data_IF_319873318045
#
_entry.id   IF_319873318045
#
_cell.length_a   1.000
_cell.length_b   1.000
_cell.length_c   1.000
_cell.angle_alpha   90.00
_cell.angle_beta   90.00
_cell.angle_gamma   90.00
#
_symmetry.space_group_name_H-M   'P 1'
#
loop_
_entity.id
_entity.type
_entity.pdbx_description
1 polymer ?
#
# COMPACT_ATOMS: atom_id res chain seq x y z
N UNK A 1 5.24 22.87 24.56
CA UNK A 1 5.16 22.01 25.16
C UNK A 1 4.06 21.24 24.13
N UNK A 2 4.31 20.33 23.02
CA UNK A 2 3.31 19.78 22.13
C UNK A 2 2.52 18.84 22.65
N UNK A 3 2.02 18.20 23.62
CA UNK A 3 1.55 16.78 23.61
C UNK A 3 2.04 16.02 23.01
N UNK A 4 2.63 14.91 23.35
CA UNK A 4 3.30 13.46 22.76
C UNK A 4 1.36 12.93 22.03
N UNK A 5 1.13 13.20 21.49
CA UNK A 5 -0.37 12.69 20.97
C UNK A 5 -0.03 11.03 20.84
N UNK A 6 -1.10 10.58 21.63
CA UNK A 6 -0.56 9.04 21.88
C UNK A 6 -0.81 8.30 20.33
N UNK A 7 0.19 7.31 20.30
CA UNK A 7 0.53 6.83 19.05
C UNK A 7 -0.55 5.63 18.88
N UNK A 8 -2.11 5.85 18.45
CA UNK A 8 -3.01 4.79 18.00
C UNK A 8 -2.59 3.57 17.90
N UNK A 9 -1.90 3.27 17.10
CA UNK A 9 -1.47 1.98 16.80
C UNK A 9 -0.14 1.68 17.26
N UNK A 10 0.33 1.72 18.63
CA UNK A 10 1.25 1.41 19.23
C UNK A 10 2.73 1.12 18.08
N UNK A 11 2.73 1.58 17.26
CA UNK A 11 3.87 1.81 16.19
C UNK A 11 5.08 2.36 17.08
N UNK A 12 6.78 1.76 16.68
CA UNK A 12 7.86 2.10 16.91
C UNK A 12 8.07 3.59 17.08
N UNK A 13 8.14 4.52 17.99
CA UNK A 13 8.21 5.80 17.33
C UNK A 13 9.54 6.37 17.07
N UNK A 14 10.81 5.52 16.95
CA UNK A 14 11.80 5.30 16.44
C UNK A 14 12.25 5.39 14.50
N UNK A 15 10.63 4.64 14.69
CA UNK A 15 10.37 4.18 13.07
C UNK A 15 9.23 4.89 12.37
N UNK A 16 8.56 5.75 12.64
CA UNK A 16 6.76 6.29 12.63
C UNK A 16 6.95 7.30 13.73
N UNK A 17 5.93 8.58 12.60
CA UNK A 17 6.18 9.49 13.57
C UNK A 17 4.59 10.02 13.09
N UNK A 18 3.93 9.72 14.38
CA UNK A 18 2.31 10.01 14.03
C UNK A 18 2.07 11.58 13.96
N UNK A 19 0.83 11.73 12.31
CA UNK A 19 0.83 13.04 12.23
C UNK A 19 -0.40 13.40 12.41
N UNK A 20 -1.51 12.60 12.24
CA UNK A 20 -3.15 12.87 12.34
C UNK A 20 -3.73 11.67 12.48
N UNK A 21 -5.20 11.95 13.34
CA UNK A 21 -6.34 10.97 12.58
C UNK A 21 -6.85 11.84 11.08
N UNK A 22 -7.46 10.58 10.37
CA UNK A 22 -7.77 10.83 9.23
C UNK A 22 -9.26 10.12 9.06
N UNK A 23 -10.52 10.36 8.22
CA UNK A 23 -11.42 9.90 8.18
C UNK A 23 -11.47 9.13 6.83
N UNK A 24 -12.59 8.39 6.61
CA UNK A 24 -12.54 7.63 6.02
C UNK A 24 -12.14 8.63 4.27
N UNK A 25 -12.89 9.74 4.19
CA UNK A 25 -12.93 10.38 3.23
C UNK A 25 -11.53 11.04 2.90
N UNK A 26 -10.57 11.35 4.04
CA UNK A 26 -9.60 11.52 3.53
C UNK A 26 -8.57 10.51 2.84
N UNK A 27 -8.85 9.42 3.42
CA UNK A 27 -7.87 8.19 3.37
C UNK A 27 -7.70 7.62 1.73
N UNK A 28 -9.68 8.06 1.10
CA UNK A 28 -9.73 7.64 -0.41
C UNK A 28 -9.80 8.98 -1.08
N UNK A 29 -9.47 10.06 -0.82
CA UNK A 29 -8.85 11.30 -1.32
C UNK A 29 -7.36 11.26 -1.35
N UNK A 30 -6.43 10.88 -0.26
CA UNK A 30 -5.11 10.36 -1.12
C UNK A 30 -5.07 9.12 -2.27
N UNK A 31 -5.95 8.00 -2.07
CA UNK A 31 -5.82 7.04 -2.84
C UNK A 31 -6.26 7.67 -4.49
N UNK A 32 -7.23 8.51 -4.04
CA UNK A 32 -7.49 9.32 -6.16
C UNK A 32 -6.53 10.27 -6.35
N UNK A 33 -5.96 10.91 -4.98
CA UNK A 33 -4.70 11.38 -6.02
C UNK A 33 -3.45 11.20 -6.38
N UNK A 34 -3.67 9.62 -5.97
CA UNK A 34 -2.27 8.64 -6.34
C UNK A 34 -2.65 7.99 -6.91
N UNK A 35 -3.66 7.84 -8.07
CA UNK A 35 -3.87 6.74 -9.25
C UNK A 35 -4.81 7.45 -9.94
N UNK A 36 -5.54 8.37 -10.17
CA UNK A 36 -6.93 9.04 -11.11
C UNK A 36 -6.31 9.19 -12.13
N UNK A 37 -5.11 10.35 -11.90
CA UNK A 37 -4.32 10.53 -13.20
C UNK A 37 -3.24 9.76 -14.18
N UNK A 38 -3.43 8.44 -13.62
CA UNK A 38 -2.65 7.32 -14.53
C UNK A 38 -3.38 6.78 -15.67
N UNK A 39 -2.99 7.08 -16.35
CA UNK A 39 -3.46 6.53 -17.44
C UNK A 39 -3.76 5.27 -17.58
N UNK A 40 -3.11 4.36 -17.42
CA UNK A 40 -3.35 2.76 -17.23
C UNK A 40 -4.54 2.65 -16.33
N UNK A 41 -4.87 3.15 -15.17
CA UNK A 41 -5.84 3.33 -14.22
C UNK A 41 -6.95 4.23 -15.30
N UNK A 42 -7.02 5.20 -16.21
CA UNK A 42 -8.36 5.73 -16.64
C UNK A 42 -8.65 4.35 -17.56
N UNK A 43 -7.63 4.00 -18.34
CA UNK A 43 -8.08 2.75 -19.38
C UNK A 43 -8.72 1.79 -18.54
N UNK A 44 -8.13 0.85 -17.53
CA UNK A 44 -8.69 -0.20 -17.14
C UNK A 44 -10.24 0.29 -16.10
N UNK A 45 -10.29 1.59 -15.52
CA UNK A 45 -11.72 1.75 -15.09
C UNK A 45 -12.73 1.84 -16.65
N UNK A 46 -12.29 2.52 -17.73
CA UNK A 46 -13.41 2.56 -18.39
C UNK A 46 -14.02 1.52 -18.88
N UNK A 47 -12.65 0.23 -19.40
CA UNK A 47 -12.79 -1.13 -19.81
C UNK A 47 -13.90 -1.63 -19.11
N UNK A 48 -13.88 -1.87 -17.98
CA UNK A 48 -14.89 -2.18 -16.65
C UNK A 48 -16.44 -1.53 -16.98
N UNK A 49 -16.48 -0.74 -17.40
CA UNK A 49 -18.20 -0.06 -17.68
C UNK A 49 -18.19 1.47 -17.17
N UNK A 50 -17.17 2.02 -16.30
CA UNK A 50 -16.85 2.77 -15.15
C UNK A 50 -16.90 4.32 -16.32
N UNK A 51 -17.26 5.40 -15.66
CA UNK A 51 -17.34 6.78 -16.13
C UNK A 51 -15.99 7.39 -15.46
N UNK A 52 -15.66 7.27 -13.87
CA UNK A 52 -15.10 7.18 -13.28
C UNK A 52 -14.06 6.72 -12.73
N UNK A 53 -12.81 6.64 -12.07
CA UNK A 53 -12.27 6.22 -11.10
C UNK A 53 -13.04 5.84 -9.83
N UNK A 54 -13.40 6.93 -9.26
CA UNK A 54 -14.81 7.06 -8.37
C UNK A 54 -15.74 6.12 -8.08
N UNK A 55 -16.36 6.14 -9.20
CA UNK A 55 -17.65 5.11 -9.35
C UNK A 55 -16.86 3.33 -10.20
N UNK A 56 -16.06 3.15 -9.86
CA UNK A 56 -15.01 2.06 -10.02
C UNK A 56 -14.51 1.82 -9.04
N UNK A 57 -13.79 2.49 -7.64
CA UNK A 57 -13.35 2.18 -6.68
C UNK A 57 -14.86 2.35 -5.84
N UNK A 58 -15.65 2.71 -5.83
CA UNK A 58 -16.53 2.52 -4.33
C UNK A 58 -17.84 1.31 -5.25
N UNK A 59 -17.81 0.95 -6.37
CA UNK A 59 -18.27 -0.28 -6.77
C UNK A 59 -17.37 -1.53 -6.23
N UNK A 60 -16.17 -1.57 -6.15
CA UNK A 60 -15.00 -2.24 -5.35
C UNK A 60 -15.20 -2.81 -3.70
N UNK A 61 -15.93 -3.89 -3.95
CA UNK A 61 -16.17 -4.32 -2.20
C UNK A 61 -15.32 -4.53 -1.30
N UNK A 62 -14.05 -4.51 -1.64
CA UNK A 62 -12.91 -3.63 -1.36
C UNK A 62 -12.32 -2.36 0.08
N UNK A 63 -13.35 -1.17 -0.95
CA UNK A 63 -13.55 -0.27 -0.89
C UNK A 63 -14.55 0.30 0.40
N UNK A 64 -15.62 -1.17 0.27
CA UNK A 64 -16.51 -0.75 1.58
C UNK A 64 -16.04 -1.75 2.39
N UNK A 65 -15.03 -2.58 2.53
CA UNK A 65 -14.65 -3.38 3.90
C UNK A 65 -13.29 -2.06 4.67
N UNK A 66 -12.83 -1.38 3.72
CA UNK A 66 -11.34 -0.50 3.95
C UNK A 66 -12.45 0.75 4.49
N UNK A 67 -13.72 1.23 4.26
CA UNK A 67 -14.17 2.40 4.55
C UNK A 67 -15.36 2.26 5.47
N UNK A 68 -16.42 1.31 4.98
CA UNK A 68 -17.36 0.92 5.47
C UNK A 68 -18.19 1.19 7.07
N UNK A 69 -16.77 0.78 7.79
CA UNK A 69 -16.85 0.11 9.09
C UNK A 69 -16.99 1.17 10.58
N UNK A 70 -17.48 2.62 9.39
CA UNK A 70 -16.58 3.76 11.07
C UNK A 70 -14.88 3.39 11.54
N UNK A 71 -14.25 2.56 10.49
CA UNK A 71 -12.56 2.82 10.80
C UNK A 71 -12.12 3.68 11.69
N UNK A 72 -11.25 3.87 12.53
CA UNK A 72 -10.19 5.08 12.18
C UNK A 72 -8.81 4.85 11.35
N UNK A 73 -8.17 5.67 10.90
CA UNK A 73 -7.27 5.90 10.21
C UNK A 73 -6.61 6.74 10.41
N UNK A 74 -5.00 6.62 10.80
CA UNK A 74 -3.74 7.29 10.95
C UNK A 74 -2.78 7.35 10.42
N UNK A 75 -2.15 9.20 10.11
CA UNK A 75 -1.31 9.21 8.69
C UNK A 75 -0.31 9.17 10.27
N UNK A 76 0.26 8.90 9.36
CA UNK A 76 1.95 8.41 10.31
C UNK A 76 3.39 8.86 9.11
N UNK A 77 4.41 9.78 9.38
CA UNK A 77 5.35 9.43 8.74
C UNK A 77 6.25 8.27 8.73
N UNK A 78 7.15 7.62 7.68
CA UNK A 78 7.71 7.02 8.02
C UNK A 78 9.16 7.58 8.08
N UNK A 79 10.13 7.24 9.34
CA UNK A 79 11.52 8.08 9.49
C UNK A 79 12.26 7.45 9.08
N UNK A 80 12.34 5.82 8.58
CA UNK A 80 13.13 4.89 7.95
C UNK A 80 12.92 3.85 7.33
N UNK A 81 12.26 4.70 5.59
CA UNK A 81 11.23 3.94 4.80
C UNK A 81 12.03 2.48 4.45
N UNK A 82 13.75 2.79 4.79
CA UNK A 82 14.81 1.66 3.60
C UNK A 82 14.53 0.76 4.74
N UNK A 83 14.58 0.80 5.79
CA UNK A 83 14.47 -0.09 6.80
C UNK A 83 13.13 -1.30 7.00
N UNK A 84 11.78 0.00 7.41
CA UNK A 84 10.59 -0.43 7.51
C UNK A 84 9.80 -0.96 6.41
N UNK A 85 9.96 -0.31 5.27
CA UNK A 85 9.16 -0.98 3.75
C UNK A 85 9.50 -2.23 3.17
N UNK A 86 10.68 -2.61 3.51
CA UNK A 86 11.12 -4.01 3.24
C UNK A 86 10.49 -4.82 4.31
N UNK A 87 10.23 -4.55 5.70
CA UNK A 87 9.40 -5.43 6.42
C UNK A 87 7.76 -5.38 5.88
N UNK A 88 7.54 -4.91 5.58
CA UNK A 88 5.81 -4.36 4.80
C UNK A 88 5.53 -5.65 4.05
N UNK A 89 4.09 -6.04 3.83
CA UNK A 89 3.32 -7.15 3.28
C UNK A 89 2.89 -6.99 2.11
N UNK A 90 2.98 -7.42 0.98
CA UNK A 90 1.93 -7.19 -0.29
C UNK A 90 0.70 -8.03 0.09
N UNK A 91 -0.48 -6.67 -0.31
CA UNK A 91 -1.68 -6.98 -0.45
C UNK A 91 -2.12 -8.47 -1.22
N UNK A 92 -3.72 -8.88 -0.07
CA UNK A 92 -4.25 -9.72 -1.76
C UNK A 92 -4.21 -9.77 -3.13
N UNK A 93 -3.30 -9.37 -3.96
CA UNK A 93 -3.76 -9.31 -5.16
C UNK A 93 -3.47 -10.31 -6.10
N UNK A 94 -4.12 -10.45 -6.84
CA UNK A 94 -4.57 -11.70 -7.99
C UNK A 94 -2.97 -11.95 -8.70
N UNK A 95 -2.60 -10.68 -9.23
CA UNK A 95 -1.72 -10.16 -10.31
C UNK A 95 -0.20 -10.37 -9.60
N UNK A 96 -0.35 -9.84 -8.38
CA UNK A 96 0.85 -9.99 -7.50
C UNK A 96 1.65 -11.41 -7.08
N UNK A 97 0.37 -11.77 -6.16
CA UNK A 97 -0.06 -13.39 -5.34
C UNK A 97 0.73 -13.91 -6.79
N UNK A 98 0.40 -14.63 -8.22
CA UNK A 98 0.45 -15.49 -9.53
C UNK A 98 1.86 -14.87 -9.85
N UNK A 99 2.52 -13.93 -9.78
CA UNK A 99 4.10 -13.60 -10.52
C UNK A 99 4.99 -13.32 -9.06
N UNK A 100 4.36 -12.92 -8.61
CA UNK A 100 5.79 -12.50 -7.68
C UNK A 100 5.94 -12.80 -6.13
N UNK A 101 5.09 -13.62 -5.67
CA UNK A 101 4.81 -14.01 -4.45
C UNK A 101 5.28 -16.03 -4.14
N UNK A 102 5.54 -16.51 -5.51
CA UNK A 102 6.37 -17.54 -4.73
C UNK A 102 5.98 -19.20 -3.82
N UNK A 103 4.09 -19.20 -4.10
CA UNK A 103 3.84 -19.48 -3.11
C UNK A 103 3.54 -19.40 -1.62
N UNK A 104 4.24 -18.05 -1.18
CA UNK A 104 3.90 -17.50 0.02
C UNK A 104 2.56 -16.69 0.02
N UNK A 105 2.17 -16.49 0.97
CA UNK A 105 1.02 -15.64 1.46
C UNK A 105 1.45 -14.27 1.99
N UNK A 106 1.26 -13.17 0.97
CA UNK A 106 1.51 -11.80 1.24
C UNK A 106 2.54 -11.71 2.18
N UNK A 107 4.00 -12.46 1.13
CA UNK A 107 5.54 -12.24 1.51
C UNK A 107 5.87 -10.82 2.03
N UNK A 108 6.76 -10.36 2.87
CA UNK A 108 7.30 -9.12 3.03
C UNK A 108 8.09 -8.61 1.73
N UNK A 109 7.69 -7.41 1.20
CA UNK A 109 8.64 -6.41 0.36
C UNK A 109 10.11 -6.97 -0.09
N UNK A 110 10.70 -7.28 0.90
CA UNK A 110 12.25 -7.56 0.80
C UNK A 110 12.29 -9.33 0.23
N UNK A 111 11.34 -9.95 0.13
CA UNK A 111 11.31 -10.87 -1.08
C UNK A 111 10.60 -10.90 -2.37
N UNK A 112 9.45 -10.16 -1.99
CA UNK A 112 8.66 -9.43 -3.07
C UNK A 112 10.03 -9.00 -4.14
N UNK A 113 10.58 -8.35 -4.12
CA UNK A 113 11.31 -7.32 -4.81
C UNK A 113 12.73 -8.33 -5.15
N UNK A 114 12.65 -9.19 -4.62
CA UNK A 114 13.94 -10.43 -5.19
C UNK A 114 13.15 -11.31 -6.69
N UNK A 115 11.61 -11.38 -6.46
CA UNK A 115 10.74 -12.13 -7.38
C UNK A 115 10.38 -11.23 -8.80
N UNK A 116 10.65 -9.86 -8.66
CA UNK A 116 10.51 -8.96 -9.43
C UNK A 116 11.03 -9.26 -10.59
N UNK A 117 10.71 -9.43 -12.14
CA UNK A 117 11.23 -9.48 -13.61
C UNK A 117 10.35 -8.94 -14.41
N UNK A 118 11.17 -8.76 -15.86
CA UNK A 118 10.35 -8.23 -17.05
C UNK A 118 9.66 -7.08 -16.71
N UNK A 119 8.66 -6.72 -17.47
CA UNK A 119 7.94 -5.46 -17.50
C UNK A 119 7.20 -4.70 -16.36
N UNK A 120 7.23 -5.73 -15.01
CA UNK A 120 7.42 -4.93 -14.12
C UNK A 120 8.93 -4.74 -13.48
N UNK A 121 9.76 -5.47 -13.32
CA UNK A 121 10.69 -4.80 -13.06
C UNK A 121 11.01 -3.47 -13.67
N UNK A 122 11.25 -3.56 -15.08
CA UNK A 122 11.23 -2.15 -15.53
C UNK A 122 10.61 -1.21 -15.36
N UNK A 123 8.97 -1.28 -14.84
CA UNK A 123 8.53 -0.25 -14.33
C UNK A 123 8.53 0.29 -12.95
N UNK A 124 9.49 -0.76 -12.22
CA UNK A 124 10.04 -0.54 -10.76
C UNK A 124 10.81 0.18 -10.59
N UNK A 125 12.10 -0.15 -11.84
CA UNK A 125 13.16 1.35 -12.03
C UNK A 125 12.57 2.38 -12.16
N UNK A 126 11.70 2.71 -13.44
CA UNK A 126 10.90 3.91 -13.71
C UNK A 126 10.23 4.73 -12.68
N UNK A 127 10.05 3.64 -11.38
CA UNK A 127 9.28 4.13 -10.22
C UNK A 127 10.80 4.76 -9.40
N UNK A 128 11.48 3.86 -9.42
CA UNK A 128 12.80 4.72 -8.70
C UNK A 128 13.25 5.57 -9.25
N UNK A 129 13.99 6.19 -10.37
CA UNK A 129 14.26 7.39 -11.34
C UNK A 129 13.11 8.19 -11.02
N UNK A 130 11.90 8.06 -11.27
CA UNK A 130 10.92 9.28 -11.11
C UNK A 130 10.18 9.10 -9.94
N UNK A 131 10.91 9.01 -8.57
CA UNK A 131 10.47 8.70 -7.37
C UNK A 131 9.38 10.11 -6.62
N UNK A 132 8.85 10.09 -6.68
CA UNK A 132 7.66 11.44 -6.24
C UNK A 132 8.64 11.90 -4.64
N UNK A 133 8.47 13.15 -4.82
CA UNK A 133 9.79 13.68 -3.39
C UNK A 133 8.74 13.32 -2.51
N UNK A 134 7.45 13.15 -2.15
CA UNK A 134 6.66 13.22 -1.08
C UNK A 134 5.10 12.08 -1.62
N UNK A 135 5.08 11.42 -0.81
CA UNK A 135 4.35 9.98 -1.11
C UNK A 135 3.54 9.61 -0.04
N UNK A 136 2.41 9.21 -0.46
CA UNK A 136 1.40 7.86 1.07
C UNK A 136 0.97 6.95 0.39
N UNK A 137 1.47 5.31 1.15
CA UNK A 137 1.21 4.19 1.06
C UNK A 137 -0.08 4.35 1.31
N UNK A 138 -1.11 3.32 1.60
CA UNK A 138 -2.20 2.70 2.33
C UNK A 138 -2.02 1.45 2.72
N UNK A 139 -2.09 0.92 3.94
CA UNK A 139 -1.86 -0.37 5.24
C UNK A 139 -3.03 -0.31 5.85
N UNK A 140 -3.16 -1.73 5.85
CA UNK A 140 -3.62 -2.56 7.19
C UNK A 140 -2.87 -3.01 8.50
N UNK A 141 -3.04 -2.43 9.51
CA UNK A 141 -1.76 -2.98 10.68
C UNK A 141 -2.97 -4.14 11.17
N UNK A 142 -1.69 -5.39 11.30
CA UNK A 142 -2.66 -6.66 11.68
C UNK A 142 -1.52 -7.49 12.34
N UNK A 143 -1.98 -8.00 12.96
CA UNK A 143 -0.92 -8.56 14.19
C UNK A 143 0.23 -9.20 13.51
N UNK A 144 0.41 -9.91 12.35
CA UNK A 144 1.47 -10.20 11.43
C UNK A 144 1.96 -9.69 10.64
N UNK A 145 2.19 -7.59 10.99
CA UNK A 145 2.72 -7.13 10.10
C UNK A 145 1.95 -5.70 9.97
N UNK A 146 1.96 -5.10 9.05
CA UNK A 146 1.45 -4.06 8.00
C UNK A 146 1.26 -4.50 6.91
N UNK A 147 0.24 -5.05 6.28
CA UNK A 147 -0.29 -4.93 4.69
C UNK A 147 -0.47 -3.84 3.96
N UNK A 148 0.43 -3.85 2.64
CA UNK A 148 -0.07 -2.95 1.60
C UNK A 148 -0.99 -2.92 1.00
N UNK A 149 -2.01 -2.17 0.88
CA UNK A 149 -3.65 -2.25 0.12
C UNK A 149 -3.66 -0.68 -1.38
N UNK A 150 -2.59 -0.05 -1.06
CA UNK A 150 -2.11 0.90 -2.18
C UNK A 150 -0.91 1.00 -2.28
N UNK A 151 -0.04 1.15 -3.50
CA UNK A 151 1.14 1.68 -3.38
C UNK A 151 2.30 0.02 -3.32
N UNK A 152 1.67 -0.92 -3.52
CA UNK A 152 2.63 -2.02 -3.89
C UNK A 152 3.84 -1.86 -5.11
N UNK A 153 3.65 -0.82 -5.88
CA UNK A 153 4.88 -0.69 -7.00
C UNK A 153 5.72 -0.10 -6.09
N UNK A 154 5.46 1.29 -5.43
CA UNK A 154 6.11 1.92 -4.49
C UNK A 154 6.91 1.21 -3.75
N UNK A 155 6.49 0.69 -2.94
CA UNK A 155 6.99 -0.52 -1.61
C UNK A 155 7.64 -1.31 -2.15
N UNK A 156 7.71 -1.96 -3.17
CA UNK A 156 8.71 -2.86 -4.12
C UNK A 156 9.90 -1.71 -4.40
N UNK A 157 9.95 -0.62 -5.36
CA UNK A 157 10.58 0.06 -5.94
C UNK A 157 11.70 0.54 -4.74
N UNK A 158 11.08 1.03 -3.22
CA UNK A 158 11.78 1.03 -2.15
C UNK A 158 12.61 0.01 -1.52
N UNK A 159 12.01 -1.14 -1.79
CA UNK A 159 12.53 -2.53 -1.12
C UNK A 159 13.84 -2.91 -2.55
N UNK A 160 13.58 -2.75 -3.87
CA UNK A 160 14.33 -2.74 -4.60
C UNK A 160 15.42 -1.88 -4.73
N UNK A 161 15.34 -0.43 -4.94
CA UNK A 161 16.03 0.59 -4.34
C UNK A 161 17.72 0.27 -3.03
N UNK A 162 16.38 -0.27 -2.45
CA UNK A 162 17.52 -0.78 -0.84
C UNK A 162 18.79 -2.09 -1.33
N UNK A 163 18.11 -3.04 -1.85
CA UNK A 163 18.80 -3.84 -2.32
C UNK A 163 20.10 -3.69 -3.30
N UNK A 164 19.76 -2.47 -3.92
CA UNK A 164 21.25 -2.07 -4.57
C UNK A 164 21.48 -1.08 -4.39
N UNK A 165 21.34 -0.32 -2.59
CA UNK A 165 21.75 0.64 -2.47
C UNK A 165 21.90 2.21 -3.47
N UNK A 166 20.36 2.22 -3.62
CA UNK A 166 19.85 3.27 -4.41
C UNK A 166 19.56 4.08 -3.38
N UNK A 167 19.97 5.28 -3.05
CA UNK A 167 18.85 6.19 -2.36
C UNK A 167 17.61 7.13 -3.01
N UNK A 168 16.62 6.36 -2.47
CA UNK A 168 15.48 7.54 -2.43
C UNK A 168 14.94 8.93 -1.62
N UNK A 169 15.53 9.99 -1.87
CA UNK A 169 14.84 11.13 -1.38
C UNK A 169 13.76 11.51 -1.82
N UNK A 170 12.38 10.68 -0.22
CA UNK A 170 11.46 10.81 -0.52
C UNK A 170 10.65 11.09 0.91
N UNK A 171 9.47 11.77 1.01
CA UNK A 171 8.97 12.04 2.41
C UNK A 171 8.34 11.20 1.97
N UNK A 172 8.30 9.78 3.01
CA UNK A 172 7.36 8.78 2.49
C UNK A 172 6.36 8.61 3.90
N UNK A 173 4.94 8.53 3.59
CA UNK A 173 3.81 8.52 4.35
C UNK A 173 3.10 7.21 4.54
N UNK A 174 2.03 7.10 5.37
CA UNK A 174 1.58 5.53 5.63
C UNK A 174 0.04 6.14 6.15
N UNK A 175 -1.16 6.06 5.42
CA UNK A 175 -2.33 5.66 6.12
C UNK A 175 -2.65 4.19 6.62
N UNK A 176 -2.88 4.18 7.85
CA UNK A 176 -3.42 2.88 8.73
C UNK A 176 -4.81 3.11 9.22
N UNK A 177 -4.90 1.81 9.05
CA UNK A 177 -6.00 0.98 10.50
C UNK A 177 -5.81 -0.04 11.39
N UNK A 178 -6.39 0.30 11.80
CA UNK A 178 -6.40 -1.90 12.78
C UNK A 178 -7.01 -2.62 11.96
N UNK A 179 -6.56 -3.81 11.57
CA UNK A 179 -7.50 -4.55 10.79
C UNK A 179 -7.13 -6.28 11.43
N UNK A 180 -7.99 -6.72 11.09
CA UNK A 180 -8.12 -8.37 11.38
C UNK A 180 -7.52 -9.27 10.12
N UNK A 181 -6.41 -10.03 10.09
CA UNK A 181 -5.53 -10.51 9.29
C UNK A 181 -6.44 -11.56 8.82
N UNK A 182 -7.62 -12.43 9.13
CA UNK A 182 -8.24 -13.58 8.72
C UNK A 182 -9.47 -12.91 7.72
N UNK A 183 -9.55 -11.68 7.83
CA UNK A 183 -10.46 -10.79 6.83
C UNK A 183 -9.83 -10.37 5.55
N UNK A 184 -8.63 -10.48 5.59
CA UNK A 184 -7.58 -10.34 4.48
C UNK A 184 -7.42 -11.52 3.74
N UNK A 185 -7.20 -12.56 4.53
CA UNK A 185 -7.21 -13.74 4.05
C UNK A 185 -8.24 -14.24 3.26
N UNK A 186 -9.59 -14.39 3.93
CA UNK A 186 -10.21 -14.62 3.06
C UNK A 186 -11.22 -14.00 1.40
N UNK A 187 -10.30 -12.75 1.50
CA UNK A 187 -10.70 -12.06 0.50
C UNK A 187 -9.50 -12.28 -0.46
N UNK A 188 -8.48 -12.33 0.21
CA UNK A 188 -7.56 -13.44 -0.95
C UNK A 188 -8.16 -14.93 -1.45
N UNK A 189 -8.23 -15.71 -0.88
CA UNK A 189 -8.88 -16.87 -1.32
C UNK A 189 -10.03 -16.65 -2.06
N UNK A 190 -11.13 -16.21 -1.89
CA UNK A 190 -11.92 -15.58 -2.52
C UNK A 190 -11.47 -15.48 -3.95
N UNK A 191 -10.36 -14.57 -3.91
CA UNK A 191 -9.68 -14.08 -5.41
C UNK A 191 -8.96 -14.70 -6.09
N UNK A 192 -8.31 -16.04 -5.55
CA UNK A 192 -7.87 -16.77 -6.01
C UNK A 192 -8.32 -17.94 -6.73
N UNK A 193 -9.90 -17.96 -5.84
CA UNK A 193 -11.05 -19.11 -6.58
C UNK A 193 -11.59 -18.78 -7.89
N UNK A 194 -11.72 -18.19 -8.40
CA UNK A 194 -12.18 -17.14 -9.24
C UNK A 194 -11.45 -17.21 -10.74
N UNK A 195 -9.87 -18.24 -10.66
CA UNK A 195 -9.43 -18.22 -12.00
C UNK A 195 -9.26 -19.38 -12.35
#
# INVERSE_FOLDING_TARGET
>A
MEKNKENPLQLDGKEFQFIKELKWDDVFEIWRKNEEHLQHWVEHYKSRGFNTWEAWRKSHHTTQIYGGSGRKWYLYKILTPESVVLKFRGGPFTGWISRFYKGEQMPAFYKIAKNIFNDTEERVREIIENFPKKTTLLGLKTRDGVIIIEGMHRATAIALAERENIKIRSEIYIALTKFDIELVKEHSDKNTAKT
#
